data_IF_756113685477
#
_entry.id   IF_756113685477
#
_cell.length_a   1.000
_cell.length_b   1.000
_cell.length_c   1.000
_cell.angle_alpha   90.00
_cell.angle_beta   90.00
_cell.angle_gamma   90.00
#
_symmetry.space_group_name_H-M   'P 1'
#
loop_
_entity.id
_entity.type
_entity.pdbx_description
1 polymer ?
#
# COMPACT_ATOMS: atom_id res chain seq x y z
N UNK A 1 19.47 16.25 25.39
CA UNK A 1 19.94 14.96 26.09
C UNK A 1 19.81 13.78 24.39
N UNK A 2 21.30 13.47 24.40
CA UNK A 2 21.97 13.12 23.27
C UNK A 2 21.42 11.35 23.24
N UNK A 3 20.78 10.93 21.85
CA UNK A 3 20.00 9.61 21.95
C UNK A 3 21.79 8.73 21.21
N UNK A 4 21.82 8.65 21.83
CA UNK A 4 23.75 7.55 21.49
C UNK A 4 23.27 5.75 21.42
N UNK A 5 21.84 6.10 20.21
CA UNK A 5 21.92 4.60 19.64
C UNK A 5 22.11 4.46 18.19
N UNK A 6 23.38 4.06 17.83
CA UNK A 6 23.87 4.23 16.96
C UNK A 6 23.06 3.51 15.75
N UNK A 7 23.40 4.34 14.59
CA UNK A 7 22.24 3.79 13.49
C UNK A 7 22.32 2.32 13.34
N UNK A 8 20.88 1.63 13.39
CA UNK A 8 20.67 0.18 12.79
C UNK A 8 20.19 1.07 11.50
N UNK A 9 21.15 1.24 10.44
CA UNK A 9 20.74 1.67 8.97
C UNK A 9 19.14 0.74 8.41
N UNK A 10 18.07 0.53 8.93
CA UNK A 10 16.93 -0.73 8.24
C UNK A 10 16.79 0.21 6.56
N UNK A 11 18.31 -0.77 5.82
CA UNK A 11 18.32 -1.20 4.78
C UNK A 11 17.47 -1.92 4.35
N UNK A 12 16.40 -2.07 4.24
CA UNK A 12 15.68 -3.14 4.08
C UNK A 12 14.89 -2.51 2.43
N UNK A 13 15.53 -3.64 1.32
CA UNK A 13 15.16 -2.56 -0.27
C UNK A 13 13.94 -2.79 -0.25
N UNK A 14 13.21 -2.13 -0.46
CA UNK A 14 11.73 -1.58 -0.19
C UNK A 14 10.87 -2.55 -1.43
N UNK A 15 10.64 -3.65 -1.64
CA UNK A 15 10.17 -4.78 -2.56
C UNK A 15 8.87 -4.48 -2.62
N UNK A 16 8.08 -3.67 -1.21
CA UNK A 16 7.07 -3.67 -1.27
C UNK A 16 6.32 -1.86 -1.51
N UNK A 17 7.20 -1.46 -1.35
CA UNK A 17 6.76 0.31 -2.08
C UNK A 17 7.04 0.06 -3.91
N UNK A 18 7.57 -0.27 -4.43
CA UNK A 18 7.35 -1.22 -5.97
C UNK A 18 6.25 -1.34 -6.06
N UNK A 19 6.09 -2.73 -5.27
CA UNK A 19 4.74 -3.80 -5.51
C UNK A 19 3.46 -2.65 -5.56
N UNK A 20 3.34 -1.65 -4.19
CA UNK A 20 2.28 -0.97 -4.55
C UNK A 20 2.16 0.37 -5.22
N UNK A 21 3.32 0.52 -5.68
CA UNK A 21 3.23 1.64 -6.88
C UNK A 21 2.68 1.23 -7.92
N UNK A 22 3.22 -0.13 -8.79
CA UNK A 22 2.77 -1.24 -9.70
C UNK A 22 1.39 -1.60 -9.08
N UNK A 23 0.83 -1.39 -8.48
CA UNK A 23 -0.59 -1.79 -8.12
C UNK A 23 -1.37 -0.72 -7.88
N UNK A 24 -0.74 0.42 -8.23
CA UNK A 24 -1.73 1.70 -8.29
C UNK A 24 -1.68 1.96 -9.57
N UNK A 25 -0.45 2.08 -10.70
CA UNK A 25 -0.39 2.45 -11.71
C UNK A 25 -1.61 1.00 -12.69
N UNK A 26 -1.62 0.14 -12.23
CA UNK A 26 -2.63 -1.14 -12.79
C UNK A 26 -3.98 -0.64 -12.75
N UNK A 27 -4.38 -0.04 -11.51
CA UNK A 27 -5.58 0.56 -11.34
C UNK A 27 -5.84 1.72 -11.76
N UNK A 28 -4.72 2.32 -12.37
CA UNK A 28 -5.22 3.51 -13.18
C UNK A 28 -5.54 3.03 -14.26
N UNK A 29 -4.74 2.22 -15.02
CA UNK A 29 -5.19 1.92 -16.53
C UNK A 29 -5.56 0.34 -16.49
N UNK A 30 -6.37 0.52 -15.48
CA UNK A 30 -7.55 -0.94 -15.54
C UNK A 30 -8.41 -0.64 -16.84
N UNK A 31 -9.61 0.19 -16.56
CA UNK A 31 -10.53 0.57 -17.67
C UNK A 31 -9.88 0.29 -19.27
N UNK A 32 -8.43 1.03 -19.47
CA UNK A 32 -8.30 0.71 -20.57
C UNK A 32 -7.47 -0.77 -20.64
N UNK A 33 -6.93 -1.56 -19.96
CA UNK A 33 -6.37 -3.05 -20.24
C UNK A 33 -8.03 -3.79 -20.10
N UNK A 34 -9.01 -3.65 -20.00
CA UNK A 34 -10.22 -4.36 -20.22
C UNK A 34 -10.54 -4.02 -21.22
N UNK A 35 -10.56 -3.03 -22.13
CA UNK A 35 -10.90 -2.49 -23.53
C UNK A 35 -10.25 -3.24 -24.83
N UNK A 36 -8.35 -3.02 -24.34
CA UNK A 36 -7.80 -3.93 -25.13
C UNK A 36 -7.56 -5.17 -25.46
N UNK A 37 -7.78 -5.98 -23.94
CA UNK A 37 -8.02 -7.80 -23.95
C UNK A 37 -9.33 -7.93 -24.93
N UNK A 38 -10.14 -7.19 -24.61
CA UNK A 38 -11.79 -7.33 -25.27
C UNK A 38 -11.44 -7.43 -27.02
N UNK A 39 -10.98 -5.85 -27.24
CA UNK A 39 -10.09 -6.18 -28.57
C UNK A 39 -9.18 -7.23 -29.34
N UNK A 40 -8.28 -8.02 -28.42
CA UNK A 40 -7.57 -8.85 -28.68
C UNK A 40 -8.38 -10.55 -28.92
N UNK A 41 -9.82 -10.18 -28.42
CA UNK A 41 -10.52 -11.47 -28.22
C UNK A 41 -10.25 -12.29 -27.11
N UNK A 42 -9.54 -11.80 -26.17
CA UNK A 42 -9.00 -12.71 -24.80
C UNK A 42 -9.44 -12.01 -23.94
N UNK A 43 -10.60 -11.88 -23.18
CA UNK A 43 -11.69 -11.17 -21.99
C UNK A 43 -10.82 -11.94 -21.07
N UNK A 44 -10.69 -10.96 -19.82
CA UNK A 44 -10.31 -11.48 -18.65
C UNK A 44 -11.65 -11.22 -17.59
N UNK A 45 -12.27 -11.86 -17.51
CA UNK A 45 -13.57 -11.99 -16.40
C UNK A 45 -13.44 -11.67 -15.53
N UNK A 46 -12.47 -11.45 -14.79
CA UNK A 46 -11.48 -11.35 -13.41
C UNK A 46 -11.95 -9.73 -12.79
N UNK A 47 -11.76 -9.18 -14.48
CA UNK A 47 -11.04 -7.11 -14.34
C UNK A 47 -12.79 -6.59 -14.42
N UNK A 48 -13.91 -7.61 -14.74
CA UNK A 48 -15.41 -7.10 -14.76
C UNK A 48 -16.21 -7.36 -13.72
N UNK A 49 -15.35 -8.09 -12.58
CA UNK A 49 -16.26 -8.88 -11.70
C UNK A 49 -16.53 -7.73 -10.54
N UNK A 50 -17.55 -7.22 -10.07
CA UNK A 50 -17.46 -6.49 -9.65
C UNK A 50 -17.23 -6.90 -7.73
N UNK A 51 -16.99 -8.04 -7.58
CA UNK A 51 -16.83 -8.54 -5.85
C UNK A 51 -14.97 -8.48 -6.36
N UNK A 52 -14.27 -8.63 -7.41
CA UNK A 52 -13.25 -9.40 -7.87
C UNK A 52 -12.38 -7.30 -7.55
N UNK A 53 -13.13 -6.32 -8.12
CA UNK A 53 -12.74 -5.31 -8.63
C UNK A 53 -12.76 -4.46 -6.90
N UNK A 54 -13.81 -5.29 -6.59
CA UNK A 54 -13.87 -4.58 -4.72
C UNK A 54 -12.59 -5.40 -3.97
N UNK A 55 -12.92 -6.27 -3.78
CA UNK A 55 -10.93 -6.66 -3.52
C UNK A 55 -9.60 -6.19 -4.00
N UNK A 56 -9.70 -5.94 -5.23
CA UNK A 56 -8.77 -5.38 -6.11
C UNK A 56 -8.28 -4.01 -5.77
N UNK A 57 -9.42 -2.87 -5.45
CA UNK A 57 -9.56 -1.51 -5.21
C UNK A 57 -9.04 -2.05 -3.26
N UNK A 58 -9.59 -2.65 -2.26
CA UNK A 58 -9.54 -2.57 -1.32
C UNK A 58 -7.45 -3.10 -1.19
N UNK A 59 -6.74 -3.70 -1.87
CA UNK A 59 -5.70 -4.11 -2.18
C UNK A 59 -4.55 -3.18 -2.61
N UNK A 60 -5.61 -1.89 -3.41
CA UNK A 60 -4.48 -1.22 -3.51
C UNK A 60 -4.80 -0.41 -2.41
N UNK A 61 -5.83 0.11 -2.08
CA UNK A 61 -6.00 1.22 -0.76
C UNK A 61 -5.30 0.88 0.20
N UNK A 62 -4.99 -0.32 0.72
CA UNK A 62 -4.34 -0.97 1.97
C UNK A 62 -3.01 -0.47 1.80
N UNK A 63 -2.35 -1.52 0.33
CA UNK A 63 -1.24 -1.17 0.13
C UNK A 63 -0.59 -0.01 -0.06
N UNK A 64 -1.51 1.47 -0.88
CA UNK A 64 -1.05 2.60 -0.24
C UNK A 64 -0.48 3.09 1.16
N UNK A 65 -1.52 2.91 1.61
CA UNK A 65 -1.50 2.96 3.30
C UNK A 65 -0.67 2.42 4.27
N UNK A 66 -0.29 1.28 3.70
CA UNK A 66 1.32 0.48 4.16
C UNK A 66 2.71 1.54 3.56
N UNK A 67 2.75 1.82 2.22
CA UNK A 67 3.59 2.36 1.68
C UNK A 67 3.64 4.21 2.01
N UNK A 68 3.05 4.55 2.74
CA UNK A 68 2.89 5.80 3.55
C UNK A 68 4.04 5.83 4.85
N UNK A 69 3.49 4.53 5.46
CA UNK A 69 3.86 4.32 6.42
C UNK A 69 5.54 4.00 7.02
N UNK A 70 5.58 3.35 5.70
CA UNK A 70 7.46 2.53 5.46
C UNK A 70 8.24 3.67 4.85
N UNK A 71 7.73 4.58 3.63
CA UNK A 71 8.36 6.27 3.25
C UNK A 71 8.18 7.12 4.54
N UNK A 72 7.56 7.14 5.57
CA UNK A 72 7.35 7.91 6.75
C UNK A 72 8.61 7.14 7.60
N UNK A 73 8.81 5.79 7.82
CA UNK A 73 9.63 5.50 8.42
C UNK A 73 11.19 5.51 7.67
N UNK A 74 11.66 5.69 6.46
CA UNK A 74 12.46 5.75 5.93
C UNK A 74 12.86 7.50 6.18
N UNK A 75 13.86 7.53 6.36
CA UNK A 75 14.41 8.86 6.61
C UNK A 75 15.81 8.95 6.94
N UNK A 76 17.25 9.33 6.91
CA UNK A 76 18.18 9.68 8.21
C UNK A 76 17.63 10.49 9.09
N UNK A 77 18.08 9.84 10.25
CA UNK A 77 17.93 11.23 11.39
C UNK A 77 16.36 11.36 12.02
N UNK A 78 15.83 9.86 12.17
CA UNK A 78 14.50 9.50 12.74
C UNK A 78 14.95 9.35 14.12
N UNK A 79 14.64 9.64 15.53
CA UNK A 79 14.52 9.75 16.45
C UNK A 79 13.43 7.85 16.77
N UNK A 80 13.91 6.55 17.12
CA UNK A 80 13.32 6.10 17.59
C UNK A 80 11.70 6.05 18.31
N UNK A 81 11.70 7.07 18.92
CA UNK A 81 10.36 7.50 19.75
C UNK A 81 9.65 8.15 18.53
N UNK A 82 10.07 8.71 17.42
CA UNK A 82 9.43 9.25 16.94
C UNK A 82 8.88 8.28 15.37
N UNK A 83 9.68 7.03 15.37
CA UNK A 83 9.40 6.34 14.48
C UNK A 83 7.72 4.93 15.57
N UNK A 84 8.60 5.17 16.71
CA UNK A 84 6.77 4.39 18.09
C UNK A 84 6.05 5.19 17.31
N UNK A 85 5.81 6.22 17.27
CA UNK A 85 4.93 7.30 17.26
C UNK A 85 4.13 7.08 16.28
N UNK A 86 4.94 7.13 14.80
CA UNK A 86 4.15 6.77 13.93
C UNK A 86 3.75 5.08 13.77
N UNK A 87 4.49 4.39 13.73
CA UNK A 87 4.34 2.69 13.88
C UNK A 87 2.76 3.00 14.80
N UNK A 88 2.48 3.13 15.97
CA UNK A 88 1.37 3.44 17.01
C UNK A 88 0.29 3.76 16.32
N UNK A 89 0.55 5.53 15.60
CA UNK A 89 -0.62 6.01 15.06
C UNK A 89 -1.06 5.51 13.79
N UNK A 90 0.17 4.64 13.09
CA UNK A 90 -0.59 4.16 11.56
C UNK A 90 -1.03 2.87 12.21
N UNK A 91 -0.84 1.83 13.01
CA UNK A 91 -1.53 0.74 13.60
C UNK A 91 -3.06 0.97 13.72
N UNK A 92 -3.42 2.59 14.22
CA UNK A 92 -4.65 2.97 14.55
C UNK A 92 -5.74 3.48 13.35
N UNK A 93 -4.96 3.67 12.64
CA UNK A 93 -5.68 4.26 11.52
C UNK A 93 -5.98 3.10 10.63
N UNK A 94 -4.89 2.01 10.19
CA UNK A 94 -5.11 0.58 9.43
C UNK A 94 -5.99 0.06 10.17
N UNK A 95 -6.15 -0.30 11.84
CA UNK A 95 -7.51 -0.81 12.45
C UNK A 95 -9.04 0.31 11.66
N UNK A 96 -8.92 1.00 11.91
CA UNK A 96 -10.49 1.81 12.15
C UNK A 96 -10.65 1.95 10.03
N UNK A 97 -9.56 1.85 9.28
CA UNK A 97 -9.66 1.42 7.91
C UNK A 97 -10.10 0.16 7.73
N UNK A 98 -9.96 -0.89 8.43
CA UNK A 98 -10.48 -2.10 8.47
C UNK A 98 -11.52 -2.18 8.99
N UNK A 99 -12.07 -1.45 10.06
CA UNK A 99 -13.38 -1.70 10.67
C UNK A 99 -14.25 -1.15 9.34
N UNK A 100 -13.94 -0.34 8.47
CA UNK A 100 -14.95 0.94 7.56
C UNK A 100 -15.42 0.25 6.47
N UNK A 101 -14.09 -0.70 6.12
CA UNK A 101 -13.85 -1.26 4.81
C UNK A 101 -14.54 -2.25 4.81
N UNK A 102 -14.60 -3.09 5.49
CA UNK A 102 -15.28 -4.58 5.46
C UNK A 102 -16.83 -5.09 5.87
N UNK A 103 -17.53 -5.04 4.98
CA UNK A 103 -18.44 -5.35 5.30
C UNK A 103 -18.73 -6.46 6.12
N UNK A 104 -19.42 -6.68 7.16
CA UNK A 104 -19.76 -7.54 8.25
C UNK A 104 -20.69 -8.73 7.87
#
# INVERSE_FOLDING_TARGET
MDCQYRDLLLHNEVRWLSRGKVLQRFNEVLPVLVTFFKNQGEPYPELENPEWLQDFAFLVDITEKLNDINTKLQGKDKCILEMLSEVTASSIKLKLFLHYSLPF
#
